data_IF_196553134985
#
_entry.id   IF_196553134985
#
_cell.length_a   1.000
_cell.length_b   1.000
_cell.length_c   1.000
_cell.angle_alpha   90.00
_cell.angle_beta   90.00
_cell.angle_gamma   90.00
#
_symmetry.space_group_name_H-M   'P 1'
#
loop_
_entity.id
_entity.type
_entity.pdbx_description
1 polymer ?
#
# COMPACT_ATOMS: atom_id res chain seq x y z
N UNK A 1 -79.84 -15.14 -17.48
CA UNK A 1 -78.51 -15.79 -17.77
C UNK A 1 -77.26 -15.12 -17.90
N UNK A 2 -76.81 -14.56 -16.98
CA UNK A 2 -75.34 -13.71 -17.02
C UNK A 2 -74.08 -14.39 -16.10
N UNK A 3 -73.65 -14.95 -16.47
CA UNK A 3 -72.62 -15.79 -15.91
C UNK A 3 -71.14 -13.96 -15.85
N UNK A 4 -70.91 -14.20 -14.32
CA UNK A 4 -69.59 -13.13 -13.94
C UNK A 4 -68.80 -13.97 -13.35
N UNK A 5 -67.64 -13.68 -14.32
CA UNK A 5 -66.25 -14.40 -14.05
C UNK A 5 -65.48 -13.27 -12.97
N UNK A 6 -65.36 -13.75 -12.31
CA UNK A 6 -64.41 -13.15 -10.64
C UNK A 6 -63.58 -13.60 -11.19
N UNK A 7 -62.70 -12.71 -11.61
CA UNK A 7 -61.36 -13.05 -11.67
C UNK A 7 -60.41 -12.64 -10.26
N UNK A 8 -60.23 -13.78 -9.78
CA UNK A 8 -59.32 -13.37 -8.22
C UNK A 8 -57.44 -13.05 -8.96
N UNK A 9 -57.30 -12.03 -8.45
CA UNK A 9 -55.82 -11.79 -8.69
C UNK A 9 -55.59 -12.20 -7.85
N UNK A 10 -54.33 -12.56 -7.42
CA UNK A 10 -53.30 -13.50 -6.90
C UNK A 10 -52.27 -12.82 -6.69
N UNK A 11 -52.11 -11.95 -5.82
CA UNK A 11 -50.64 -10.21 -5.69
C UNK A 11 -49.59 -11.30 -5.18
N UNK A 12 -48.92 -12.25 -5.87
CA UNK A 12 -47.62 -12.83 -5.01
C UNK A 12 -46.92 -11.58 -4.97
N UNK A 13 -46.88 -10.59 -3.44
CA UNK A 13 -45.78 -10.58 -3.31
C UNK A 13 -44.76 -11.40 -2.79
N UNK A 14 -43.34 -11.38 -3.68
CA UNK A 14 -42.35 -11.66 -3.40
C UNK A 14 -41.45 -10.56 -2.31
N UNK A 15 -41.91 -11.10 -1.10
CA UNK A 15 -40.69 -10.53 -0.08
C UNK A 15 -39.09 -11.30 -0.68
N UNK A 16 -38.52 -10.61 -1.18
CA UNK A 16 -37.26 -11.00 -1.64
C UNK A 16 -36.41 -10.64 -0.20
N UNK A 17 -36.69 -11.19 0.77
CA UNK A 17 -35.45 -11.43 1.95
C UNK A 17 -34.16 -11.44 1.75
N UNK A 18 -33.72 -9.85 1.43
CA UNK A 18 -32.26 -9.60 1.39
C UNK A 18 -31.36 -10.30 2.77
N UNK A 19 -31.19 -11.37 3.42
CA UNK A 19 -30.29 -12.20 4.39
C UNK A 19 -28.83 -11.21 3.43
N UNK A 20 -28.58 -9.80 3.82
CA UNK A 20 -27.62 -10.01 4.18
C UNK A 20 -27.47 -10.78 5.45
N UNK A 21 -26.43 -11.40 4.96
CA UNK A 21 -25.25 -11.91 5.86
C UNK A 21 -24.51 -11.17 6.93
N UNK A 22 -24.79 -10.77 7.46
CA UNK A 22 -24.09 -9.89 8.43
C UNK A 22 -22.83 -11.04 9.11
N UNK A 23 -22.21 -10.99 8.55
CA UNK A 23 -20.54 -12.23 9.47
C UNK A 23 -20.18 -10.98 9.86
N UNK A 24 -20.88 -11.10 11.33
CA UNK A 24 -19.77 -10.30 12.43
C UNK A 24 -19.27 -11.28 13.03
N UNK A 25 -17.98 -10.94 12.13
CA UNK A 25 -16.33 -11.84 12.79
C UNK A 25 -16.26 -11.18 14.07
N UNK A 26 -15.88 -11.78 14.98
CA UNK A 26 -15.18 -11.24 16.37
C UNK A 26 -13.93 -11.13 15.82
N UNK A 27 -13.31 -10.01 16.44
CA UNK A 27 -12.01 -10.10 16.60
C UNK A 27 -11.12 -11.49 17.25
N UNK A 28 -10.29 -11.61 16.48
CA UNK A 28 -9.70 -13.08 16.65
C UNK A 28 -8.87 -12.47 18.31
N UNK A 29 -8.20 -13.16 19.92
CA UNK A 29 -7.40 -12.95 20.64
C UNK A 29 -5.95 -13.29 19.88
N UNK A 30 -4.88 -12.33 20.25
CA UNK A 30 -3.69 -12.38 19.49
C UNK A 30 -2.85 -13.46 19.57
N UNK A 31 -3.46 -14.11 20.77
CA UNK A 31 -2.91 -15.89 20.69
C UNK A 31 -3.58 -16.72 19.94
N UNK A 32 -4.56 -16.74 19.44
CA UNK A 32 -5.21 -16.99 18.27
C UNK A 32 -5.21 -16.85 16.95
N UNK A 33 -4.18 -15.71 16.71
CA UNK A 33 -3.82 -15.79 15.37
C UNK A 33 -3.77 -16.59 14.49
N UNK A 34 -4.58 -17.19 13.39
CA UNK A 34 -4.09 -18.01 12.47
C UNK A 34 -3.14 -17.41 11.21
N UNK A 35 -2.02 -18.09 11.01
CA UNK A 35 -1.27 -17.48 10.02
C UNK A 35 -1.84 -16.98 8.76
N UNK A 36 -2.89 -17.88 8.07
CA UNK A 36 -3.65 -17.92 6.50
C UNK A 36 -5.16 -16.73 6.65
N UNK A 37 -5.29 -16.10 7.72
CA UNK A 37 -6.25 -15.73 7.41
C UNK A 37 -6.22 -14.16 7.78
N UNK A 38 -6.68 -13.74 6.90
CA UNK A 38 -6.33 -11.79 6.86
C UNK A 38 -7.27 -11.17 6.76
N UNK A 39 -7.25 -9.60 6.99
CA UNK A 39 -8.35 -8.42 6.28
C UNK A 39 -9.99 -8.60 7.50
N UNK A 40 -10.80 -8.85 7.16
CA UNK A 40 -11.94 -8.68 7.13
C UNK A 40 -12.65 -9.75 7.61
N UNK A 41 -12.01 -11.43 7.48
CA UNK A 41 -12.04 -12.32 7.93
C UNK A 41 -11.40 -12.52 9.20
N UNK A 42 -10.45 -11.61 9.61
CA UNK A 42 -9.83 -12.34 11.12
C UNK A 42 -9.94 -10.99 11.74
N UNK A 43 -10.23 -9.52 11.31
CA UNK A 43 -10.34 -8.56 12.08
C UNK A 43 -12.02 -8.01 11.99
N UNK A 44 -12.74 -8.51 11.27
CA UNK A 44 -14.06 -8.14 11.25
C UNK A 44 -14.09 -6.96 10.36
N UNK A 45 -15.31 -6.70 10.19
CA UNK A 45 -15.79 -5.31 9.16
C UNK A 45 -15.80 -4.27 9.98
N UNK A 46 -15.23 -3.31 9.39
CA UNK A 46 -15.18 -1.90 10.16
C UNK A 46 -16.67 -0.92 9.89
N UNK A 47 -17.31 -0.43 10.30
CA UNK A 47 -18.56 0.56 9.91
C UNK A 47 -18.46 2.01 10.41
N UNK A 48 -17.04 2.25 10.96
CA UNK A 48 -16.91 3.61 11.70
C UNK A 48 -17.03 4.46 11.06
N UNK A 49 -16.79 5.99 10.98
CA UNK A 49 -17.30 7.12 10.17
C UNK A 49 -15.64 7.02 9.20
N UNK A 50 -14.71 7.05 9.92
CA UNK A 50 -13.16 7.09 8.89
C UNK A 50 -13.33 5.72 7.60
N UNK A 51 -13.78 4.45 8.07
CA UNK A 51 -13.81 3.73 6.93
C UNK A 51 -15.41 4.36 5.69
N UNK A 52 -16.30 4.38 6.45
CA UNK A 52 -16.80 5.15 5.29
C UNK A 52 -16.76 6.12 5.01
N UNK A 53 -16.21 7.17 4.88
CA UNK A 53 -15.30 7.84 4.62
C UNK A 53 -14.37 7.68 3.52
N UNK A 54 -13.52 6.37 3.57
CA UNK A 54 -12.75 5.59 3.07
C UNK A 54 -13.49 5.09 1.53
N UNK A 55 -14.79 4.69 2.01
CA UNK A 55 -15.79 4.18 0.96
C UNK A 55 -16.48 5.24 -0.06
N UNK A 56 -16.32 6.36 0.44
CA UNK A 56 -17.27 7.94 -0.15
C UNK A 56 -16.06 8.25 -0.90
N UNK A 57 -15.27 8.02 -0.67
CA UNK A 57 -13.93 8.28 -1.76
C UNK A 57 -13.39 7.99 -2.59
N UNK A 58 -14.52 8.05 -3.48
CA UNK A 58 -14.31 6.57 -4.81
C UNK A 58 -13.46 7.32 -6.14
N UNK A 59 -13.33 8.32 -5.72
CA UNK A 59 -11.87 8.61 -6.97
C UNK A 59 -10.81 9.09 -6.03
N UNK A 60 -9.72 8.36 -6.45
CA UNK A 60 -8.21 8.33 -6.36
C UNK A 60 -7.22 8.43 -7.43
N UNK A 61 -6.18 9.11 -7.25
CA UNK A 61 -5.09 9.28 -8.15
C UNK A 61 -4.18 8.21 -7.22
N UNK A 62 -3.56 7.49 -8.44
CA UNK A 62 -2.08 6.46 -8.30
C UNK A 62 -0.92 7.49 -8.51
N UNK A 63 -0.04 7.32 -7.75
CA UNK A 63 1.43 8.12 -8.31
C UNK A 63 2.59 7.13 -7.78
N UNK A 64 2.93 6.68 -9.14
CA UNK A 64 4.08 5.66 -8.77
C UNK A 64 5.25 6.81 -9.30
N UNK A 65 6.23 6.69 -8.40
CA UNK A 65 7.22 7.26 -8.34
C UNK A 65 8.72 6.76 -7.90
N UNK A 66 9.78 6.89 -8.29
CA UNK A 66 11.11 5.79 -7.84
C UNK A 66 11.89 6.22 -9.05
N UNK A 67 13.33 5.18 -8.16
CA UNK A 67 14.24 5.68 -9.10
C UNK A 67 13.99 5.26 -10.73
N UNK A 68 13.23 3.86 -11.11
CA UNK A 68 12.61 3.56 -12.28
C UNK A 68 12.03 4.75 -13.35
N UNK A 69 12.23 6.00 -12.32
CA UNK A 69 11.30 7.00 -13.58
C UNK A 69 12.58 7.90 -13.98
N UNK A 70 13.61 7.16 -13.73
CA UNK A 70 14.84 8.29 -14.56
C UNK A 70 14.81 7.28 -15.90
N UNK A 71 15.06 5.86 -15.67
CA UNK A 71 15.21 5.32 -17.34
C UNK A 71 14.30 5.05 -17.60
N UNK A 72 12.93 5.23 -16.91
CA UNK A 72 11.46 5.28 -18.10
C UNK A 72 11.41 4.21 -19.15
N UNK A 73 11.83 2.61 -18.52
CA UNK A 73 11.49 1.50 -19.49
C UNK A 73 12.51 1.17 -20.00
N UNK A 74 13.59 1.90 -20.34
CA UNK A 74 14.66 1.79 -21.33
C UNK A 74 16.26 1.19 -20.32
N UNK A 75 16.93 0.24 -20.44
CA UNK A 75 18.19 -0.10 -20.02
C UNK A 75 19.32 -0.29 -20.76
N UNK A 76 20.62 0.35 -20.97
CA UNK A 76 21.58 0.06 -21.88
C UNK A 76 20.95 0.28 -23.23
N UNK A 77 20.48 1.09 -23.35
CA UNK A 77 19.64 1.10 -24.84
C UNK A 77 18.95 -0.28 -25.90
N UNK A 78 18.45 -0.79 -24.41
CA UNK A 78 17.28 -1.86 -24.67
C UNK A 78 16.09 -1.03 -24.38
N UNK A 79 14.84 -1.21 -25.22
CA UNK A 79 13.54 -0.98 -24.49
C UNK A 79 13.03 -2.07 -23.71
N UNK A 80 12.32 -2.32 -22.35
CA UNK A 80 11.96 -3.25 -21.86
C UNK A 80 9.91 -2.36 -21.95
N UNK A 81 9.20 -3.29 -22.62
CA UNK A 81 7.62 -2.72 -22.54
C UNK A 81 6.93 -3.51 -21.35
N UNK A 82 6.22 -2.36 -21.10
CA UNK A 82 5.59 -2.97 -19.48
C UNK A 82 5.72 -1.74 -18.44
N UNK A 83 5.74 -2.31 -17.43
CA UNK A 83 5.95 -1.24 -15.93
C UNK A 83 7.25 -1.21 -15.92
N UNK A 84 7.25 0.54 -15.90
CA UNK A 84 8.77 0.86 -15.83
C UNK A 84 9.44 0.59 -14.53
N UNK A 85 8.81 0.37 -13.23
CA UNK A 85 8.65 0.00 -12.04
C UNK A 85 9.49 -1.52 -11.57
N UNK A 86 9.17 -2.08 -12.51
CA UNK A 86 9.72 -3.49 -13.20
C UNK A 86 10.52 -3.50 -13.56
N UNK A 87 11.29 -2.85 -13.60
CA UNK A 87 12.82 -2.48 -15.24
C UNK A 87 13.90 -3.25 -14.45
N UNK A 88 13.90 -2.65 -13.43
CA UNK A 88 15.07 -3.86 -12.47
C UNK A 88 15.47 -5.19 -12.44
N UNK A 89 14.17 -5.47 -12.52
CA UNK A 89 14.01 -7.06 -12.27
C UNK A 89 14.00 -7.76 -13.93
N UNK A 90 13.49 -7.01 -14.32
CA UNK A 90 13.25 -7.23 -16.08
C UNK A 90 14.96 -7.39 -16.85
N UNK A 91 15.33 -6.42 -16.55
CA UNK A 91 16.94 -6.14 -17.24
C UNK A 91 17.89 -6.80 -16.27
N UNK A 92 17.11 -7.74 -14.91
CA UNK A 92 18.71 -8.11 -13.93
C UNK A 92 19.44 -6.88 -12.87
N UNK A 93 19.11 -5.98 -13.20
CA UNK A 93 20.14 -5.05 -12.96
C UNK A 93 20.62 -5.30 -11.39
N UNK A 94 21.74 -4.86 -11.36
CA UNK A 94 22.38 -5.48 -9.79
C UNK A 94 22.19 -3.81 -8.92
N UNK A 95 21.73 -4.49 -7.76
CA UNK A 95 21.52 -3.73 -6.58
C UNK A 95 22.55 -2.31 -7.12
N UNK A 96 23.66 -2.38 -6.66
CA UNK A 96 24.92 -1.48 -6.78
C UNK A 96 24.70 -0.66 -8.05
N UNK A 97 24.56 -1.39 -8.87
CA UNK A 97 24.42 -0.40 -10.44
C UNK A 97 23.30 0.36 -10.37
N UNK A 98 21.96 -0.21 -10.14
CA UNK A 98 20.73 0.52 -9.77
C UNK A 98 20.60 1.52 -8.97
N UNK A 99 21.05 1.60 -7.98
CA UNK A 99 21.33 2.21 -6.99
C UNK A 99 22.57 3.90 -7.36
N UNK A 100 23.01 3.70 -7.90
CA UNK A 100 23.31 4.61 -9.02
C UNK A 100 22.62 5.77 -9.49
N UNK A 101 21.64 5.58 -9.74
CA UNK A 101 20.72 6.20 -10.23
C UNK A 101 20.41 7.33 -9.05
N UNK A 102 20.38 6.93 -7.84
CA UNK A 102 20.27 8.12 -6.60
C UNK A 102 21.10 9.54 -7.29
N UNK A 103 22.31 8.99 -7.60
CA UNK A 103 23.23 9.97 -8.04
C UNK A 103 22.15 11.36 -9.22
N UNK A 104 21.53 10.68 -10.11
CA UNK A 104 20.80 11.65 -10.67
C UNK A 104 19.46 12.08 -10.10
N UNK A 105 18.96 11.54 -9.28
CA UNK A 105 17.28 12.08 -8.48
C UNK A 105 17.58 13.73 -8.09
N UNK A 106 17.41 14.20 -9.24
CA UNK A 106 16.71 15.47 -8.81
C UNK A 106 15.76 16.57 -9.52
N UNK A 107 14.35 15.94 -8.85
CA UNK A 107 13.53 16.64 -9.83
C UNK A 107 13.35 18.25 -9.22
N UNK A 108 13.76 18.75 -9.83
CA UNK A 108 13.68 20.20 -9.68
C UNK A 108 12.47 20.95 -10.40
N UNK A 109 11.49 20.04 -11.34
CA UNK A 109 10.23 20.56 -11.59
C UNK A 109 9.57 20.20 -10.75
N UNK A 110 9.60 19.27 -9.66
CA UNK A 110 8.20 19.27 -8.95
C UNK A 110 7.75 20.07 -8.08
N UNK A 111 6.36 19.76 -7.98
CA UNK A 111 5.62 21.22 -7.38
C UNK A 111 4.65 20.49 -6.59
N UNK A 112 4.47 19.81 -5.57
CA UNK A 112 3.59 19.28 -5.05
C UNK A 112 2.29 20.01 -4.61
N UNK A 113 2.47 21.33 -4.47
CA UNK A 113 1.07 22.00 -4.55
C UNK A 113 0.74 22.42 -5.47
N UNK A 114 1.14 22.41 -6.76
CA UNK A 114 0.30 22.67 -7.85
C UNK A 114 0.04 20.86 -8.22
N UNK A 115 0.78 19.94 -7.96
CA UNK A 115 -0.07 18.59 -8.29
C UNK A 115 -1.49 18.00 -7.61
N UNK A 116 -1.35 18.55 -6.19
CA UNK A 116 -2.39 18.59 -5.09
C UNK A 116 -3.34 19.63 -5.56
N UNK A 117 -3.77 20.83 -5.87
CA UNK A 117 -4.62 21.74 -6.94
C UNK A 117 -5.00 21.03 -8.20
N UNK A 118 -4.10 20.63 -9.14
CA UNK A 118 -4.39 19.97 -10.55
C UNK A 118 -5.59 18.45 -9.91
N UNK A 119 -5.23 17.91 -9.00
CA UNK A 119 -6.09 16.21 -8.47
C UNK A 119 -7.33 17.01 -7.75
N UNK A 120 -6.93 18.18 -6.91
CA UNK A 120 -8.25 18.73 -6.65
C UNK A 120 -9.27 19.53 -7.46
N UNK A 121 -8.72 19.86 -8.98
CA UNK A 121 -9.93 20.64 -10.15
C UNK A 121 -10.20 19.26 -10.49
N UNK A 122 -9.61 18.10 -10.59
CA UNK A 122 -10.28 17.08 -10.92
C UNK A 122 -11.17 16.61 -10.60
N UNK A 123 -11.06 16.63 -8.93
CA UNK A 123 -12.38 15.87 -8.53
C UNK A 123 -11.53 14.57 -7.56
N UNK A 124 -10.36 14.65 -7.54
CA UNK A 124 -9.57 13.89 -6.88
C UNK A 124 -10.37 13.58 -5.46
N UNK A 125 -9.91 12.68 -4.76
CA UNK A 125 -10.93 12.70 -3.28
C UNK A 125 -9.34 12.08 -2.08
N UNK A 126 -8.50 11.31 -3.03
CA UNK A 126 -7.87 10.67 -2.22
C UNK A 126 -6.47 10.32 -3.16
N UNK A 127 -5.04 10.52 -2.61
CA UNK A 127 -3.80 10.07 -3.58
C UNK A 127 -3.25 9.11 -2.63
N UNK A 128 -3.21 7.71 -3.28
CA UNK A 128 -2.07 6.60 -3.18
C UNK A 128 -0.89 7.32 -3.85
N UNK A 129 0.35 6.75 -2.77
CA UNK A 129 1.34 7.66 -3.20
C UNK A 129 2.51 6.14 -2.66
N UNK A 130 3.33 5.62 -3.77
CA UNK A 130 4.64 4.83 -3.32
C UNK A 130 5.74 5.55 -2.53
N UNK A 131 5.21 5.11 -1.21
CA UNK A 131 6.49 5.35 -0.49
C UNK A 131 7.85 4.76 -0.46
N UNK A 132 7.62 3.19 -1.26
CA UNK A 132 8.85 2.91 -1.32
C UNK A 132 8.22 1.80 -2.32
N UNK A 133 9.08 1.20 -3.62
CA UNK A 133 8.52 0.27 -4.42
C UNK A 133 9.79 -0.77 -3.97
N UNK A 134 9.18 -1.80 -4.51
CA UNK A 134 10.20 -2.70 -4.84
C UNK A 134 11.82 -3.02 -5.10
N UNK A 135 12.36 -1.95 -5.12
CA UNK A 135 13.80 -1.29 -5.67
C UNK A 135 14.24 -1.12 -4.38
N UNK A 136 13.55 -0.75 -3.65
CA UNK A 136 14.17 -0.51 -1.89
C UNK A 136 14.19 1.04 -1.90
N UNK A 137 13.95 2.00 -3.02
CA UNK A 137 14.30 3.73 -2.89
C UNK A 137 13.14 4.08 -1.80
N UNK A 138 13.31 4.84 -0.96
CA UNK A 138 12.88 5.35 -0.29
C UNK A 138 11.80 6.80 -0.83
N UNK A 139 11.29 7.42 -0.97
CA UNK A 139 10.75 9.21 -0.96
C UNK A 139 10.56 9.45 0.25
N UNK A 140 10.85 9.00 1.50
CA UNK A 140 10.98 10.07 2.88
C UNK A 140 12.63 9.53 3.42
N UNK A 141 12.69 10.38 3.95
CA UNK A 141 14.56 10.76 4.68
C UNK A 141 14.72 9.68 5.77
N UNK A 142 14.26 8.17 5.46
CA UNK A 142 14.14 6.84 6.59
C UNK A 142 15.95 6.57 7.19
N UNK A 143 15.66 7.02 8.70
CA UNK A 143 16.90 6.04 9.23
C UNK A 143 17.32 4.60 9.01
N UNK A 144 16.64 4.07 8.54
CA UNK A 144 16.65 2.39 8.77
C UNK A 144 17.81 1.95 6.88
N UNK A 145 17.35 2.80 6.15
CA UNK A 145 18.58 2.85 5.17
C UNK A 145 19.39 3.78 4.10
N UNK A 146 20.05 3.91 3.54
CA UNK A 146 21.15 4.94 2.84
C UNK A 146 20.48 5.12 1.89
N UNK A 147 19.05 3.87 1.21
CA UNK A 147 18.60 4.30 -0.34
C UNK A 147 17.23 5.07 -0.03
N UNK A 148 17.60 6.76 0.37
CA UNK A 148 16.70 7.34 0.40
C UNK A 148 16.53 8.61 -0.33
N UNK A 149 15.76 9.42 -0.42
CA UNK A 149 15.76 10.68 -1.19
C UNK A 149 16.65 11.89 -0.32
N UNK A 150 16.84 11.53 1.28
CA UNK A 150 18.23 12.57 1.86
C UNK A 150 19.30 11.86 1.50
N UNK A 151 19.77 11.50 0.46
CA UNK A 151 21.27 10.77 -0.11
C UNK A 151 21.27 11.10 -1.19
N UNK A 152 20.39 11.93 -2.14
CA UNK A 152 20.28 12.61 -3.60
C UNK A 152 20.32 13.58 -3.85
N UNK A 153 20.50 14.62 -4.67
CA UNK A 153 20.99 15.70 -5.29
C UNK A 153 19.61 16.51 -4.79
N UNK A 154 18.57 16.08 -4.21
CA UNK A 154 17.62 16.60 -4.32
C UNK A 154 17.22 16.97 -2.65
N UNK A 155 18.01 15.88 -1.91
CA UNK A 155 17.95 15.83 -0.31
C UNK A 155 16.48 16.71 0.86
N UNK A 156 15.61 16.52 0.03
CA UNK A 156 14.21 17.09 0.60
C UNK A 156 13.61 15.86 0.84
N UNK A 157 12.81 15.57 2.02
CA UNK A 157 11.66 14.72 2.38
C UNK A 157 10.69 15.22 0.82
N UNK A 158 10.41 14.26 0.03
CA UNK A 158 9.69 14.64 -1.35
C UNK A 158 8.38 14.00 -0.48
N UNK A 159 8.06 13.08 0.21
CA UNK A 159 6.91 12.31 0.79
C UNK A 159 6.12 13.52 1.43
N UNK A 160 7.23 14.16 2.37
CA UNK A 160 6.49 14.78 3.09
C UNK A 160 5.80 16.03 2.74
N UNK A 161 6.50 16.93 1.50
CA UNK A 161 6.41 17.70 0.74
C UNK A 161 4.76 17.23 -0.05
N UNK A 162 4.33 16.05 -0.47
CA UNK A 162 3.60 15.39 -0.90
C UNK A 162 2.01 15.17 -0.21
N UNK A 163 2.52 15.05 1.38
CA UNK A 163 1.07 14.43 2.07
C UNK A 163 0.97 15.97 2.58
N UNK A 164 2.08 16.73 2.91
CA UNK A 164 1.35 18.09 3.18
C UNK A 164 0.63 19.10 1.91
N UNK A 165 0.84 19.19 0.95
CA UNK A 165 0.34 19.38 -0.41
C UNK A 165 -0.78 18.58 -0.06
N UNK A 166 -1.19 17.64 -0.42
CA UNK A 166 -2.90 17.10 -0.91
C UNK A 166 -3.53 17.14 0.62
N UNK A 167 -2.79 17.42 1.82
CA UNK A 167 -3.89 17.41 2.97
C UNK A 167 -3.97 19.10 3.14
N UNK A 168 -3.80 19.93 2.44
CA UNK A 168 -4.10 21.27 2.43
C UNK A 168 -5.01 21.27 1.79
N UNK A 169 -5.05 20.37 0.55
CA UNK A 169 -6.66 20.46 -0.82
C UNK A 169 -7.27 19.67 0.29
N UNK A 170 -7.54 19.15 1.47
CA UNK A 170 -8.11 18.25 1.41
C UNK A 170 -8.47 17.22 0.91
N UNK A 171 -7.58 16.14 0.37
CA UNK A 171 -7.50 15.33 -0.39
C UNK A 171 -6.46 14.32 0.51
N UNK A 172 -7.13 13.31 1.00
CA UNK A 172 -6.86 11.89 1.69
C UNK A 172 -5.44 11.53 1.47
N UNK A 173 -4.52 10.96 1.93
CA UNK A 173 -3.33 11.03 1.62
C UNK A 173 -3.39 9.21 1.72
N UNK A 174 -2.83 8.55 0.56
CA UNK A 174 -2.78 7.06 1.29
C UNK A 174 -1.12 6.75 0.54
N UNK A 175 -0.85 5.80 1.61
CA UNK A 175 0.42 4.98 1.39
C UNK A 175 0.35 3.74 0.79
N UNK A 176 1.75 3.68 -0.26
CA UNK A 176 1.94 2.30 -1.22
C UNK A 176 2.85 1.80 -0.29
N UNK A 177 3.11 0.80 0.18
CA UNK A 177 4.29 0.05 0.68
C UNK A 177 4.27 -1.04 0.16
N UNK A 178 5.48 -1.06 -0.49
CA UNK A 178 6.11 -2.53 -1.16
C UNK A 178 6.75 -3.28 0.19
N UNK A 179 6.43 -4.57 0.31
CA UNK A 179 7.32 -5.42 1.57
C UNK A 179 8.79 -6.28 1.30
N UNK A 180 8.33 -6.15 -0.59
CA UNK A 180 9.42 -6.65 -1.07
C UNK A 180 10.71 -5.53 -0.98
N UNK A 181 12.20 -5.91 -1.17
CA UNK A 181 12.57 -5.00 -1.27
C UNK A 181 13.63 -5.61 -2.05
N UNK A 182 14.38 -5.38 -3.04
CA UNK A 182 15.14 -6.22 -3.69
C UNK A 182 16.60 -5.56 -3.62
N UNK A 183 16.91 -4.56 -3.14
CA UNK A 183 18.35 -3.91 -2.98
C UNK A 183 18.58 -4.42 -1.33
N UNK A 184 17.71 -4.58 -0.56
CA UNK A 184 17.94 -5.12 0.87
C UNK A 184 18.72 -6.69 0.72
N UNK A 185 19.85 -6.93 1.64
CA UNK A 185 20.66 -7.85 2.03
C UNK A 185 20.28 -8.82 2.34
N UNK A 186 19.57 -8.34 3.00
CA UNK A 186 18.36 -9.85 4.07
C UNK A 186 17.11 -10.09 3.58
N UNK A 187 16.86 -9.30 1.89
CA UNK A 187 15.43 -9.92 1.72
C UNK A 187 15.85 -11.67 0.90
N UNK A 188 14.76 -12.40 0.71
CA UNK A 188 14.97 -13.44 0.75
C UNK A 188 13.05 -14.09 -0.17
N UNK A 189 13.62 -14.13 -1.46
CA UNK A 189 11.99 -15.11 -1.89
C UNK A 189 11.60 -16.07 -1.00
N UNK A 190 12.60 -16.62 -0.45
CA UNK A 190 12.20 -17.93 0.06
C UNK A 190 13.01 -17.95 1.71
N UNK A 191 12.24 -18.46 2.12
CA UNK A 191 13.47 -19.09 3.22
C UNK A 191 13.32 -21.02 3.61
N UNK A 192 14.54 -21.29 3.14
CA UNK A 192 14.98 -22.46 3.38
C UNK A 192 15.64 -22.80 3.86
N UNK A 193 16.69 -22.19 4.57
CA UNK A 193 17.80 -22.71 5.75
C UNK A 193 17.45 -21.81 6.95
N UNK A 194 18.62 -22.18 7.38
CA UNK A 194 18.64 -21.15 9.19
C UNK A 194 18.81 -19.76 8.80
N UNK A 195 19.81 -19.88 8.37
CA UNK A 195 20.48 -18.41 7.70
C UNK A 195 19.36 -17.36 7.20
N UNK A 196 18.59 -17.93 6.02
CA UNK A 196 17.74 -17.59 5.27
C UNK A 196 16.27 -16.79 6.30
N UNK A 197 16.16 -17.95 7.24
CA UNK A 197 15.39 -17.50 8.47
C UNK A 197 15.81 -16.02 9.12
N UNK A 198 17.00 -16.61 9.58
CA UNK A 198 17.80 -15.28 10.34
C UNK A 198 17.55 -14.24 9.37
N UNK A 199 18.29 -13.95 8.39
CA UNK A 199 18.04 -12.55 7.11
C UNK A 199 16.66 -12.36 7.05
N UNK A 200 15.78 -13.48 7.24
CA UNK A 200 15.01 -12.76 6.42
C UNK A 200 13.90 -12.00 7.54
N UNK A 201 14.55 -12.55 9.18
CA UNK A 201 13.88 -11.87 10.79
C UNK A 201 14.14 -10.36 10.87
N UNK A 202 15.58 -10.28 10.43
CA UNK A 202 16.61 -8.96 10.15
C UNK A 202 16.13 -8.13 9.37
N UNK A 203 15.54 -8.69 7.96
CA UNK A 203 14.55 -7.96 7.31
C UNK A 203 12.98 -7.59 7.72
N UNK A 204 12.50 -8.40 8.65
CA UNK A 204 11.13 -7.92 8.72
C UNK A 204 10.76 -7.12 10.23
N UNK A 205 12.68 -6.61 10.71
CA UNK A 205 12.33 -6.20 11.57
C UNK A 205 13.05 -4.48 10.90
N UNK A 206 13.76 -4.49 10.34
CA UNK A 206 13.83 -3.47 9.26
C UNK A 206 12.42 -2.83 8.88
N UNK A 207 11.47 -3.28 8.30
CA UNK A 207 10.22 -2.85 7.56
C UNK A 207 9.55 -2.93 8.49
N UNK A 208 9.34 -3.28 9.72
CA UNK A 208 8.85 -2.81 11.02
C UNK A 208 9.25 -1.89 11.10
N UNK A 209 10.46 -1.23 10.88
CA UNK A 209 11.06 0.30 11.55
C UNK A 209 10.77 0.96 10.41
N UNK A 210 10.67 0.87 9.17
CA UNK A 210 10.67 1.56 8.49
C UNK A 210 8.98 1.99 8.26
N UNK A 211 7.30 1.52 8.82
CA UNK A 211 6.20 1.12 8.71
C UNK A 211 6.17 2.21 10.20
N UNK A 212 6.54 2.13 11.40
CA UNK A 212 6.92 2.89 12.23
C UNK A 212 7.21 4.57 12.41
N UNK A 213 8.27 4.27 10.94
CA UNK A 213 8.67 5.82 10.78
C UNK A 213 7.73 6.74 9.91
N UNK A 214 7.49 5.93 8.86
CA UNK A 214 5.89 6.71 8.17
C UNK A 214 5.03 7.15 9.20
N UNK A 215 4.38 5.93 10.35
CA UNK A 215 3.30 6.35 10.81
C UNK A 215 3.69 7.46 11.70
N UNK A 216 5.18 7.49 12.35
CA UNK A 216 4.94 8.79 13.19
C UNK A 216 5.39 10.18 12.41
N UNK A 217 6.01 9.78 11.00
CA UNK A 217 6.29 11.07 10.52
C UNK A 217 5.19 11.74 10.02
N UNK A 218 3.94 10.85 9.29
CA UNK A 218 3.06 11.37 8.67
C UNK A 218 1.59 11.29 9.06
N UNK A 219 1.44 11.09 10.20
CA UNK A 219 0.16 11.40 10.82
C UNK A 219 -1.18 11.27 10.19
N UNK A 220 -1.54 11.90 9.58
CA UNK A 220 -2.19 12.30 8.93
C UNK A 220 -2.39 11.51 7.84
N UNK A 221 -1.87 10.30 7.17
CA UNK A 221 -2.20 9.09 6.56
C UNK A 221 -3.40 8.42 7.22
N UNK A 222 -4.07 8.33 6.20
CA UNK A 222 -5.38 7.32 5.89
C UNK A 222 -5.69 5.64 5.44
N UNK A 223 -4.86 5.42 4.91
CA UNK A 223 -4.67 3.92 4.28
C UNK A 223 -2.92 3.30 4.07
N UNK A 224 -2.90 2.55 4.44
CA UNK A 224 -1.78 1.89 4.10
C UNK A 224 -1.90 0.32 2.97
N UNK A 225 -1.57 0.62 1.96
CA UNK A 225 -1.40 -0.34 0.73
C UNK A 225 -0.68 -1.34 0.76
N UNK A 226 0.00 -2.63 1.14
CA UNK A 226 0.71 -3.24 1.05
C UNK A 226 1.25 -3.82 -0.59
N UNK A 227 1.93 -4.04 -0.89
CA UNK A 227 2.31 -4.82 -2.22
C UNK A 227 3.38 -5.63 -1.73
N UNK A 228 3.62 -6.73 -3.09
CA UNK A 228 4.91 -7.34 -3.06
C UNK A 228 4.63 -8.92 -2.35
N UNK A 229 3.69 -9.15 -1.61
CA UNK A 229 2.98 -10.02 -0.67
C UNK A 229 3.12 -12.20 -1.67
N UNK A 230 3.78 -11.65 -2.55
CA UNK A 230 3.25 -13.36 -3.28
C UNK A 230 4.79 -14.27 -2.72
N UNK A 231 5.75 -13.84 -2.61
CA UNK A 231 6.83 -14.62 -2.36
C UNK A 231 6.50 -15.50 -1.18
N UNK A 232 6.98 -16.62 -1.44
CA UNK A 232 7.10 -17.57 -0.43
C UNK A 232 7.81 -17.11 1.12
N UNK A 233 8.61 -16.32 1.30
CA UNK A 233 9.08 -15.74 2.58
C UNK A 233 8.50 -15.29 3.27
N UNK A 234 7.70 -14.60 2.41
CA UNK A 234 6.02 -13.81 3.19
C UNK A 234 5.22 -14.99 3.41
N UNK A 235 4.47 -15.64 2.22
CA UNK A 235 3.30 -16.53 2.99
C UNK A 235 4.08 -17.42 4.53
N UNK A 236 5.10 -17.80 4.52
CA UNK A 236 5.63 -18.62 5.56
C UNK A 236 5.72 -17.89 6.84
N UNK A 237 5.79 -16.78 6.68
CA UNK A 237 5.51 -15.56 7.61
C UNK A 237 4.19 -14.63 8.05
N UNK A 238 3.47 -16.06 7.60
CA UNK A 238 2.27 -15.02 7.96
C UNK A 238 1.58 -14.76 9.55
N UNK A 239 2.29 -14.51 10.41
CA UNK A 239 2.58 -14.18 11.71
C UNK A 239 2.55 -12.61 11.48
N UNK A 240 3.74 -12.30 10.63
CA UNK A 240 3.84 -11.02 10.49
C UNK A 240 3.08 -9.86 10.17
N UNK A 241 3.03 -10.05 8.77
CA UNK A 241 1.63 -9.65 8.46
C UNK A 241 0.15 -9.22 9.55
N UNK A 242 -0.01 -10.22 10.62
CA UNK A 242 -1.22 -9.72 11.40
C UNK A 242 -0.61 -8.97 12.58
N UNK A 243 1.08 -8.91 12.87
CA UNK A 243 1.72 -7.96 13.80
C UNK A 243 1.66 -6.77 12.93
N UNK A 244 1.40 -6.26 11.68
CA UNK A 244 1.88 -5.21 10.84
C UNK A 244 0.66 -4.61 10.87
N UNK A 245 -0.49 -5.04 10.80
CA UNK A 245 -1.93 -4.50 10.82
C UNK A 245 -2.15 -4.32 12.31
N UNK A 246 -2.15 -4.83 13.08
CA UNK A 246 -1.99 -4.18 14.34
C UNK A 246 -1.37 -3.35 14.90
N UNK A 247 -0.08 -3.58 14.77
CA UNK A 247 1.31 -2.17 15.08
C UNK A 247 0.33 -1.10 14.05
N UNK A 248 0.09 -1.04 12.86
CA UNK A 248 -0.79 0.14 12.21
C UNK A 248 -1.82 0.93 12.85
N UNK A 249 -2.46 0.03 13.43
CA UNK A 249 -3.87 0.01 13.99
C UNK A 249 -3.38 0.99 15.40
N UNK A 250 -2.59 0.47 15.97
CA UNK A 250 -2.16 0.89 17.62
C UNK A 250 -1.70 2.40 17.22
N UNK A 251 -1.10 3.15 16.02
CA UNK A 251 -0.77 3.91 15.95
C UNK A 251 -1.53 5.05 15.18
N UNK A 252 -1.90 4.43 14.32
CA UNK A 252 -3.40 5.05 13.29
C UNK A 252 -4.63 4.20 13.76
N UNK A 253 -5.41 4.77 14.45
CA UNK A 253 -6.10 3.68 14.79
C UNK A 253 -7.70 4.23 13.89
N UNK A 254 -7.61 5.49 12.88
CA UNK A 254 -8.21 5.81 12.26
C UNK A 254 -7.90 5.30 10.72
N UNK A 255 -6.76 4.87 10.47
CA UNK A 255 -6.25 4.57 9.08
C UNK A 255 -6.73 3.43 8.67
N UNK A 256 -6.87 3.07 7.30
CA UNK A 256 -7.28 1.73 6.67
C UNK A 256 -6.21 1.03 6.27
N UNK A 257 -6.19 0.08 6.75
CA UNK A 257 -4.80 -1.45 6.24
C UNK A 257 -5.73 -1.86 5.74
N UNK A 258 -5.30 -1.49 4.09
CA UNK A 258 -6.08 -2.56 2.77
C UNK A 258 -4.42 -3.52 2.24
N UNK A 259 -5.09 -4.81 3.20
CA UNK A 259 -3.89 -5.97 3.02
C UNK A 259 -4.18 -6.78 1.61
N UNK A 260 -3.46 -6.53 0.77
CA UNK A 260 -3.53 -7.63 -0.11
C UNK A 260 -2.60 -9.39 0.37
N UNK A 261 -2.44 -9.16 1.59
CA UNK A 261 -1.67 -10.09 2.50
C UNK A 261 -2.61 -11.07 2.33
N UNK A 262 -2.38 -11.94 1.18
CA UNK A 262 -2.75 -12.95 0.76
C UNK A 262 -1.68 -14.31 1.10
#
# INVERSE_FOLDING_TARGET
MKNKFLKTFILFSLLAAGASAQHSHKLLPAEQEIPLNYGADRLGKRYDADMQKFRDNRLGAFIHWGLYAIPGGEWNGKVYPGAAEWLKSWAKVPSGEWLELMKQWNPTKFDARKWAKMAKEMGVRYVKITTKHHEGFCLWPSKYTENTVANTPYKKDLLGEMVKAYNDEGIDVHFYFSVMDWSHPDWRYDVKTPEDSAAFSRFLTFTDNQLKELATLYPTVKDFWFDGTWDASIKKNGWWTAHVERMLKEMLPGAVSYTHLR
#
